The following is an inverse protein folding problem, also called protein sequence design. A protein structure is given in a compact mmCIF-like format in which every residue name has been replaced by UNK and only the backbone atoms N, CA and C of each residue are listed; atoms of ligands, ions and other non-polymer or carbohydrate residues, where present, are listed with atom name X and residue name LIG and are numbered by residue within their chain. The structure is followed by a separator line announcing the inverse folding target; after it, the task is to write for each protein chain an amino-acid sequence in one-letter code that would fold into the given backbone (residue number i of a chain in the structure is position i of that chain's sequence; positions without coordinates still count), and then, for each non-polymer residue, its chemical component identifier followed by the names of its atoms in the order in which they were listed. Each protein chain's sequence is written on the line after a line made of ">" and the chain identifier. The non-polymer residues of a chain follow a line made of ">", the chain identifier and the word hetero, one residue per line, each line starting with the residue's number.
data_IF_507605933632
#
_entry.id   IF_507605933632
#
_cell.length_a   1.000
_cell.length_b   1.000
_cell.length_c   1.000
_cell.angle_alpha   90.00
_cell.angle_beta   90.00
_cell.angle_gamma   90.00
#
_symmetry.space_group_name_H-M   'P 1'
#
loop_
_entity.id
_entity.type
_entity.pdbx_description
1 polymer ?
#
# COMPACT_ATOMS: atom_id res chain seq x y z
N UNK A 1 -6.77 -11.00 7.08
CA UNK A 1 -7.66 -10.41 6.27
C UNK A 1 -7.31 -9.35 5.91
N UNK A 2 -7.15 -8.68 4.41
CA UNK A 2 -7.13 -7.61 3.91
C UNK A 2 -8.12 -6.53 3.95
N UNK A 3 -7.72 -5.23 3.45
CA UNK A 3 -8.14 -3.93 3.44
C UNK A 3 -9.18 -3.75 4.40
N UNK A 4 -9.17 -4.25 6.22
CA UNK A 4 -9.47 -3.80 7.01
C UNK A 4 -10.16 -2.24 7.42
N UNK A 5 -11.47 -1.79 7.14
CA UNK A 5 -11.80 -0.37 7.14
C UNK A 5 -11.51 -0.31 8.51
N UNK A 6 -10.04 0.61 8.67
CA UNK A 6 -10.11 0.89 10.14
C UNK A 6 -9.35 2.16 9.92
N UNK A 7 -8.90 3.51 10.95
CA UNK A 7 -8.16 4.58 10.45
C UNK A 7 -6.71 4.33 10.71
N UNK A 8 -5.90 4.61 9.60
CA UNK A 8 -4.49 3.98 9.34
C UNK A 8 -3.96 5.20 9.93
N UNK A 9 -2.57 5.24 9.43
CA UNK A 9 -1.27 6.63 10.11
C UNK A 9 -1.67 7.11 9.10
N UNK A 10 -0.20 8.31 9.18
CA UNK A 10 0.34 9.21 7.81
C UNK A 10 1.26 8.59 7.44
N UNK A 11 1.53 8.63 6.21
CA UNK A 11 3.11 8.52 5.56
C UNK A 11 3.11 9.74 4.15
N UNK A 12 4.29 10.04 4.57
CA UNK A 12 4.93 11.26 2.94
C UNK A 12 5.67 9.89 2.38
N UNK A 13 4.84 10.04 0.93
CA UNK A 13 5.21 9.58 0.20
C UNK A 13 4.99 9.89 -1.17
N UNK A 14 5.21 9.27 -2.46
CA UNK A 14 4.98 9.82 -3.86
C UNK A 14 3.83 10.55 -3.97
N UNK A 15 2.55 9.42 -3.41
CA UNK A 15 1.54 10.73 -3.45
C UNK A 15 0.77 11.77 -3.16
N UNK A 16 1.83 12.07 -1.82
CA UNK A 16 2.11 13.46 -1.15
C UNK A 16 2.42 14.43 -2.34
N UNK A 17 3.21 14.31 -3.38
CA UNK A 17 3.71 15.02 -3.71
C UNK A 17 3.01 15.56 -5.29
N UNK A 18 2.40 13.88 -6.22
CA UNK A 18 1.67 14.22 -6.82
C UNK A 18 0.32 14.66 -6.85
N UNK A 19 -0.71 14.55 -5.48
CA UNK A 19 -1.72 15.57 -4.76
C UNK A 19 -1.09 16.80 -4.82
N UNK A 20 0.00 17.19 -4.51
CA UNK A 20 0.38 18.66 -4.52
C UNK A 20 1.22 19.27 -5.78
N UNK A 21 1.86 18.54 -6.21
CA UNK A 21 2.06 19.35 -7.30
C UNK A 21 1.57 19.00 -8.60
N UNK A 22 0.97 17.82 -9.22
CA UNK A 22 0.34 17.35 -10.29
C UNK A 22 -1.15 17.86 -10.08
N UNK A 23 -1.67 17.97 -8.90
CA UNK A 23 -3.23 17.83 -8.55
C UNK A 23 -4.20 17.20 -8.90
N UNK A 24 -3.49 15.48 -9.17
CA UNK A 24 -4.51 14.34 -9.29
C UNK A 24 -4.34 13.49 -8.04
N UNK A 25 -6.00 13.44 -7.43
CA UNK A 25 -5.82 12.84 -6.36
C UNK A 25 -5.67 11.06 -6.12
N UNK A 26 -4.61 11.28 -5.58
CA UNK A 26 -3.57 9.93 -5.31
C UNK A 26 -3.81 9.62 -4.22
N UNK A 27 -4.01 7.99 -4.44
CA UNK A 27 -3.68 7.04 -2.65
C UNK A 27 -2.75 6.30 -2.92
N UNK A 28 -2.17 5.58 -1.50
CA UNK A 28 -1.50 4.85 -1.40
C UNK A 28 -1.68 3.29 -0.53
N UNK A 29 -1.14 2.58 -1.39
CA UNK A 29 -1.89 1.17 -0.98
C UNK A 29 -0.64 0.52 0.04
N UNK A 30 0.03 0.67 0.82
CA UNK A 30 0.88 0.45 1.59
C UNK A 30 0.67 0.04 2.90
N UNK A 31 1.76 -1.56 3.11
CA UNK A 31 0.98 -1.68 4.85
C UNK A 31 1.36 -0.87 5.90
N UNK A 32 0.50 -0.86 6.96
CA UNK A 32 0.21 -0.29 7.99
C UNK A 32 0.43 -1.31 9.37
N UNK A 33 1.41 -0.74 9.73
CA UNK A 33 1.00 -1.46 11.64
C UNK A 33 1.06 -0.42 12.55
N UNK A 34 0.30 -0.83 13.42
CA UNK A 34 -0.42 0.15 14.71
C UNK A 34 0.71 0.67 15.49
N UNK A 35 1.74 -0.35 15.60
CA UNK A 35 2.38 0.29 16.63
C UNK A 35 3.69 1.56 15.60
N UNK A 36 3.78 1.63 14.23
CA UNK A 36 3.92 3.09 14.01
C UNK A 36 5.30 3.12 12.86
N UNK A 37 5.33 1.30 12.72
CA UNK A 37 6.89 1.30 12.15
C UNK A 37 6.25 1.16 10.87
N UNK A 38 7.13 0.73 9.54
CA UNK A 38 7.21 -0.35 8.82
C UNK A 38 6.97 -1.59 8.97
N UNK A 39 6.57 -2.23 8.12
CA UNK A 39 6.94 -3.82 7.75
C UNK A 39 8.60 -4.19 8.70
N UNK A 40 8.84 -5.49 9.26
CA UNK A 40 10.06 -5.26 10.04
C UNK A 40 11.24 -6.23 9.14
N UNK A 41 10.97 -5.74 8.35
CA UNK A 41 12.10 -5.96 6.81
C UNK A 41 12.28 -4.47 6.25
N UNK A 42 11.90 -3.74 6.21
CA UNK A 42 11.77 -2.76 5.60
C UNK A 42 13.54 -1.96 5.85
N UNK A 43 13.57 -1.67 4.83
CA UNK A 43 15.51 -1.26 4.80
C UNK A 43 16.15 -2.19 5.85
N UNK A 44 16.27 -3.44 5.32
CA UNK A 44 16.75 -4.51 5.62
C UNK A 44 17.47 -5.16 4.94
N UNK A 45 18.05 -6.27 5.06
CA UNK A 45 18.74 -7.26 4.10
C UNK A 45 17.93 -8.55 4.24
N UNK A 46 16.77 -8.61 4.74
CA UNK A 46 15.45 -9.72 5.16
C UNK A 46 15.03 -9.20 3.86
N UNK A 47 14.75 -7.84 3.42
CA UNK A 47 13.45 -7.51 2.44
C UNK A 47 14.02 -8.07 1.12
N UNK A 48 13.76 -9.77 1.19
CA UNK A 48 14.52 -10.60 0.53
C UNK A 48 13.12 -11.38 -0.18
N UNK A 49 13.58 -12.26 -0.94
CA UNK A 49 12.08 -13.32 -1.76
C UNK A 49 11.53 -13.78 -0.91
N UNK A 50 11.83 -14.55 0.56
CA UNK A 50 11.16 -15.49 1.61
C UNK A 50 10.29 -14.19 2.40
N UNK A 51 10.35 -13.00 2.35
CA UNK A 51 9.36 -11.98 2.67
C UNK A 51 8.21 -11.93 1.89
N UNK A 52 8.27 -12.24 1.08
CA UNK A 52 6.72 -12.30 -0.14
C UNK A 52 5.95 -13.29 0.21
N UNK A 53 4.79 -12.71 0.36
CA UNK A 53 3.56 -13.62 0.16
C UNK A 53 2.85 -13.49 -0.99
N UNK A 54 2.35 -14.34 -2.24
CA UNK A 54 1.33 -14.12 -3.38
C UNK A 54 0.20 -14.19 -2.81
N UNK A 55 -0.39 -14.67 -1.82
CA UNK A 55 -1.64 -13.91 -1.36
C UNK A 55 -1.89 -12.68 -1.00
N UNK A 56 -0.63 -11.90 -0.78
CA UNK A 56 -0.93 -10.26 -0.31
C UNK A 56 -0.92 -9.52 -1.93
N UNK A 57 0.19 -10.40 -2.83
CA UNK A 57 0.15 -10.01 -4.13
C UNK A 57 -1.09 -10.04 -5.01
N UNK A 58 -2.17 -11.15 -4.95
CA UNK A 58 -3.23 -11.55 -5.41
C UNK A 58 -4.36 -10.78 -4.51
N UNK A 59 -4.39 -10.10 -3.47
CA UNK A 59 -5.23 -9.37 -3.04
C UNK A 59 -5.34 -7.90 -3.04
N UNK A 60 -4.18 -7.47 -3.57
CA UNK A 60 -3.69 -5.93 -3.86
C UNK A 60 -3.94 -5.97 -5.50
N UNK A 61 -3.46 -7.22 -6.27
CA UNK A 61 -3.68 -6.89 -7.52
C UNK A 61 -5.17 -7.02 -8.39
N UNK A 62 -6.02 -8.14 -7.47
CA UNK A 62 -7.56 -8.47 -7.61
C UNK A 62 -8.30 -6.94 -7.15
N UNK A 63 -7.83 -6.08 -6.35
CA UNK A 63 -8.45 -5.10 -5.73
C UNK A 63 -8.50 -4.11 -6.80
N UNK A 64 -6.98 -3.61 -7.20
CA UNK A 64 -6.72 -3.02 -8.38
C UNK A 64 -7.43 -3.11 -9.22
N UNK A 65 -7.21 -4.12 -9.44
CA UNK A 65 -7.86 -4.44 -11.24
C UNK A 65 -9.41 -4.12 -11.40
N UNK A 66 -10.53 -4.87 -10.03
CA UNK A 66 -11.45 -4.62 -9.60
C UNK A 66 -11.98 -2.57 -9.98
N UNK A 67 -11.06 -2.29 -9.32
CA UNK A 67 -11.68 -0.97 -9.53
C UNK A 67 -11.01 -0.42 -10.68
N UNK A 68 -10.08 -0.80 -11.70
CA UNK A 68 -10.24 0.05 -12.80
C UNK A 68 -10.82 -0.38 -13.79
N UNK A 69 -11.10 -1.67 -13.81
CA UNK A 69 -12.43 -2.76 -14.79
C UNK A 69 -13.74 -2.04 -14.45
N UNK A 70 -14.06 -1.48 -13.00
CA UNK A 70 -15.28 -1.08 -13.17
C UNK A 70 -15.78 0.49 -12.81
N UNK A 71 -14.72 1.19 -13.40
CA UNK A 71 -14.70 2.40 -13.19
C UNK A 71 -15.04 2.89 -14.61
N UNK A 72 -16.46 4.19 -14.47
CA UNK A 72 -17.19 4.28 -16.15
C UNK A 72 -16.62 5.53 -16.42
#
# INVERSE_FOLDING_TARGET
>A
RYFVQKKGGFVTDDHTFINKYAKIPTIDIVPYYPEGDFFEHWHTVKDDMDAIDKATLQAVGQTVMQVIYSEK
#
